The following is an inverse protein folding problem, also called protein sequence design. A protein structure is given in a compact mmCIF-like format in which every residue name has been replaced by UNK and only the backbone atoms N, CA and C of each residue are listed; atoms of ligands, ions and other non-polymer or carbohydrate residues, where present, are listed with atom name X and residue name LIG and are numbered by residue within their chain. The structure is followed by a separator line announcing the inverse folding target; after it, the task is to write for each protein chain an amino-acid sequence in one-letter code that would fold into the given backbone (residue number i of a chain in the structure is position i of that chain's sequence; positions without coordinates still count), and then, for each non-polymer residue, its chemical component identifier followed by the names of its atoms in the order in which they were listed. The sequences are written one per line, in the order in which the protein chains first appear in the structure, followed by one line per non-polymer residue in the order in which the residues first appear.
data_IF_891768201087
#
_entry.id   IF_891768201087
#
_cell.length_a   1.000
_cell.length_b   1.000
_cell.length_c   1.000
_cell.angle_alpha   90.00
_cell.angle_beta   90.00
_cell.angle_gamma   90.00
#
_symmetry.space_group_name_H-M   'P 1'
#
loop_
_entity.id
_entity.type
_entity.pdbx_description
1 polymer ?
#
# COMPACT_ATOMS: atom_id res chain seq x y z
N UNK A 1 -27.34 -9.43 5.02
CA UNK A 1 -26.23 -9.09 4.54
C UNK A 1 -26.53 -7.05 5.38
N UNK A 2 -25.60 -6.48 5.72
CA UNK A 2 -26.17 -4.97 5.92
C UNK A 2 -25.08 -4.28 4.74
N UNK A 3 -26.06 -3.05 4.33
CA UNK A 3 -24.87 -2.56 2.95
C UNK A 3 -24.72 -1.16 3.67
N UNK A 4 -23.99 -0.54 3.54
CA UNK A 4 -23.88 0.96 4.07
C UNK A 4 -23.47 1.92 2.61
N UNK A 5 -23.67 2.78 2.38
CA UNK A 5 -23.49 3.91 1.47
C UNK A 5 -23.15 5.05 1.51
N UNK A 6 -21.68 5.53 1.16
CA UNK A 6 -21.56 7.30 1.52
C UNK A 6 -20.97 7.42 0.45
N UNK A 7 -21.13 8.68 0.45
CA UNK A 7 -20.41 9.76 -0.29
C UNK A 7 -20.16 11.23 -0.13
N UNK A 8 -19.43 11.77 -0.62
CA UNK A 8 -18.57 13.18 -0.15
C UNK A 8 -17.63 13.82 -0.71
N UNK A 9 -17.13 14.64 0.45
CA UNK A 9 -15.21 14.98 0.33
C UNK A 9 -14.70 15.15 1.96
N UNK A 10 -13.22 14.32 1.93
CA UNK A 10 -12.77 14.70 2.74
C UNK A 10 -11.05 15.57 2.83
N UNK A 11 -10.84 16.06 3.10
CA UNK A 11 -8.73 16.42 3.29
C UNK A 11 -8.86 14.65 3.78
N UNK A 12 -7.42 14.70 2.96
CA UNK A 12 -6.16 13.49 2.74
C UNK A 12 -5.74 13.38 4.32
N UNK A 13 -5.55 14.43 4.69
CA UNK A 13 -5.10 14.58 6.02
C UNK A 13 -5.77 13.31 7.66
N UNK A 14 -6.95 13.45 7.16
CA UNK A 14 -8.11 12.83 8.12
C UNK A 14 -8.48 11.03 7.47
N UNK A 15 -7.30 11.00 6.83
CA UNK A 15 -7.34 9.36 6.22
C UNK A 15 -6.13 8.86 6.83
N UNK A 16 -6.11 8.87 8.46
CA UNK A 16 -5.33 8.48 9.42
C UNK A 16 -5.05 7.41 9.78
N UNK A 17 -6.21 6.57 9.45
CA UNK A 17 -5.47 4.55 9.63
C UNK A 17 -4.52 4.61 8.49
N UNK A 18 -4.94 5.25 7.11
CA UNK A 18 -3.84 4.96 5.99
C UNK A 18 -2.88 5.54 5.91
N UNK A 19 -2.32 6.37 6.57
CA UNK A 19 -1.09 7.56 7.20
C UNK A 19 -0.60 7.10 8.59
N UNK A 20 -1.20 5.74 9.50
CA UNK A 20 -0.47 5.18 10.49
C UNK A 20 0.11 3.75 10.17
N UNK A 21 -0.52 3.31 8.90
CA UNK A 21 0.46 2.38 8.50
C UNK A 21 1.54 2.68 7.89
N UNK A 22 2.31 1.37 7.69
CA UNK A 22 3.96 2.47 7.92
C UNK A 22 4.41 2.12 5.86
N UNK A 23 3.67 1.49 5.73
CA UNK A 23 3.74 1.59 4.31
C UNK A 23 3.67 2.37 3.82
N UNK A 24 2.34 2.89 4.01
CA UNK A 24 1.81 3.96 3.13
C UNK A 24 1.91 5.56 3.85
N UNK A 25 2.73 6.17 5.45
CA UNK A 25 2.16 6.96 5.46
C UNK A 25 3.92 7.63 4.75
N UNK A 26 4.72 7.48 4.16
CA UNK A 26 5.55 8.00 3.20
C UNK A 26 5.12 8.85 2.05
N UNK A 27 3.92 7.88 1.39
CA UNK A 27 3.17 8.11 0.31
C UNK A 27 2.04 9.48 0.85
N UNK A 28 1.50 9.20 1.96
CA UNK A 28 0.65 10.00 2.34
C UNK A 28 1.06 11.38 3.03
N UNK A 29 2.00 11.81 3.56
CA UNK A 29 2.87 12.69 3.40
C UNK A 29 3.14 13.75 2.34
N UNK A 30 3.00 13.08 1.72
CA UNK A 30 3.20 13.71 0.01
C UNK A 30 1.83 14.31 -0.82
N UNK A 31 0.51 13.82 -0.01
CA UNK A 31 -0.61 14.02 -0.49
C UNK A 31 -1.13 15.19 0.51
N UNK A 32 -2.06 15.92 -0.08
CA UNK A 32 -2.98 17.14 -0.14
C UNK A 32 -3.92 17.53 -0.50
N UNK A 33 -4.92 18.15 0.18
CA UNK A 33 -6.25 18.11 -0.83
C UNK A 33 -6.98 17.81 -0.26
N UNK A 34 -8.68 18.21 -0.99
CA UNK A 34 -9.95 17.78 -0.73
C UNK A 34 -9.82 15.86 -1.83
N UNK A 35 -10.22 14.75 -1.45
CA UNK A 35 -10.39 13.64 -1.74
C UNK A 35 -11.86 13.60 -1.69
N UNK A 36 -12.71 13.68 -2.94
CA UNK A 36 -13.72 13.08 -3.56
C UNK A 36 -13.85 11.71 -3.44
N UNK A 37 -15.26 10.93 -2.77
CA UNK A 37 -15.05 9.71 -2.81
C UNK A 37 -16.88 9.01 -2.81
N UNK A 38 -17.09 8.26 -3.51
CA UNK A 38 -18.57 7.34 -3.30
C UNK A 38 -17.64 5.69 -2.60
N UNK A 39 -18.57 5.45 -1.87
CA UNK A 39 -18.25 3.96 -0.70
C UNK A 39 -19.11 3.60 -0.44
N UNK A 40 -18.99 1.96 -0.15
CA UNK A 40 -19.86 1.08 0.33
C UNK A 40 -19.48 0.22 1.00
N UNK A 41 -19.47 -0.09 1.90
CA UNK A 41 -19.57 -0.84 3.11
C UNK A 41 -20.70 -2.46 3.29
N UNK A 42 -20.06 -3.18 3.11
CA UNK A 42 -21.06 -4.24 3.04
C UNK A 42 -20.54 -5.32 4.16
N UNK A 43 -21.23 -5.46 5.24
CA UNK A 43 -21.26 -6.69 6.31
C UNK A 43 -22.07 -7.59 6.17
N UNK A 44 -21.46 -8.89 6.19
CA UNK A 44 -21.90 -10.14 6.22
C UNK A 44 -21.82 -11.28 7.30
N UNK A 45 -23.01 -11.48 7.74
CA UNK A 45 -22.42 -12.39 9.32
C UNK A 45 -21.94 -13.76 8.08
N UNK A 46 -20.67 -13.88 9.39
CA UNK A 46 -20.19 -15.23 8.96
C UNK A 46 -18.51 -14.74 8.30
N UNK A 47 -18.49 -13.53 7.64
CA UNK A 47 -18.07 -13.75 6.14
C UNK A 47 -16.95 -12.37 6.39
N UNK A 48 -17.36 -11.56 7.35
CA UNK A 48 -16.71 -10.43 7.33
C UNK A 48 -17.34 -9.00 6.91
N UNK A 49 -16.10 -8.25 6.48
CA UNK A 49 -16.77 -6.56 6.48
C UNK A 49 -16.13 -6.48 5.26
N UNK A 50 -16.55 -5.85 3.94
CA UNK A 50 -15.82 -6.03 2.47
C UNK A 50 -16.19 -3.82 2.57
N UNK A 51 -15.19 -3.35 2.16
CA UNK A 51 -15.16 -1.72 2.11
C UNK A 51 -14.69 -1.89 0.19
N UNK A 52 -15.50 -0.72 -0.74
CA UNK A 52 -15.31 -0.63 -1.73
C UNK A 52 -15.20 0.76 -1.38
N UNK A 53 -14.49 1.56 -2.85
CA UNK A 53 -14.61 3.05 -2.38
C UNK A 53 -13.94 3.53 -4.26
N UNK A 54 -14.74 4.38 -4.69
CA UNK A 54 -14.01 5.16 -5.62
C UNK A 54 -13.79 6.92 -5.46
N UNK A 55 -12.74 7.21 -6.35
CA UNK A 55 -12.32 8.50 -6.28
C UNK A 55 -11.89 8.92 -7.47
N UNK A 56 -12.28 10.18 -7.81
CA UNK A 56 -11.44 10.53 -9.20
C UNK A 56 -10.20 11.55 -9.18
N UNK A 57 -9.76 11.45 -7.41
CA UNK A 57 -8.60 12.30 -6.83
C UNK A 57 -8.33 13.88 -7.62
N UNK A 58 -9.52 14.62 -8.24
CA UNK A 58 -9.87 15.47 -8.34
C UNK A 58 -9.99 16.57 -6.88
N UNK A 59 -8.56 17.43 -6.93
CA UNK A 59 -8.23 18.37 -5.44
C UNK A 59 -7.47 17.44 -5.27
N UNK A 60 -7.17 16.66 -5.29
CA UNK A 60 -5.85 16.15 -4.45
C UNK A 60 -4.62 16.43 -5.52
N UNK A 61 -3.81 17.10 -4.34
CA UNK A 61 -2.22 16.58 -5.22
C UNK A 61 -1.46 15.73 -4.33
N UNK A 62 -0.56 15.10 -5.76
CA UNK A 62 0.29 14.42 -5.07
C UNK A 62 1.81 14.89 -4.97
N UNK A 63 2.59 15.07 -4.76
CA UNK A 63 3.84 15.50 -4.84
C UNK A 63 4.93 14.44 -4.60
N UNK A 64 4.92 13.54 -5.45
CA UNK A 64 6.16 12.35 -5.43
C UNK A 64 6.59 12.83 -6.68
N UNK A 65 7.81 11.63 -6.62
CA UNK A 65 8.30 11.99 -8.23
C UNK A 65 7.61 11.68 -9.80
N UNK A 66 7.59 11.90 -10.98
CA UNK A 66 7.31 10.79 -12.00
C UNK A 66 7.49 10.07 -12.07
N UNK A 67 6.94 8.99 -12.45
CA UNK A 67 5.15 9.17 -12.83
C UNK A 67 4.34 9.23 -12.13
N UNK A 68 4.41 9.38 -10.70
CA UNK A 68 3.18 9.63 -9.36
C UNK A 68 2.74 11.00 -9.35
N UNK A 69 3.88 12.00 -9.79
CA UNK A 69 3.45 13.26 -9.86
C UNK A 69 2.04 13.52 -10.34
N UNK A 70 1.07 14.48 -9.47
CA UNK A 70 0.09 14.62 -9.77
C UNK A 70 -0.92 15.86 -9.31
N UNK A 71 -0.96 17.18 -10.04
CA UNK A 71 -2.09 18.15 -9.99
C UNK A 71 -3.46 18.23 -9.44
N UNK A 72 -3.91 18.88 -8.70
CA UNK A 72 -5.12 18.75 -8.28
C UNK A 72 -6.13 19.00 -9.67
N UNK A 73 -5.86 19.75 -10.28
CA UNK A 73 -6.55 19.51 -11.53
C UNK A 73 -6.71 18.66 -12.80
N UNK A 74 -6.01 17.58 -12.09
CA UNK A 74 -5.92 16.29 -13.29
C UNK A 74 -7.06 15.25 -12.08
N UNK A 75 -7.49 14.31 -13.12
CA UNK A 75 -8.33 13.56 -12.75
C UNK A 75 -8.01 12.17 -13.21
N UNK A 76 -7.69 11.14 -12.01
CA UNK A 76 -7.31 10.28 -11.89
C UNK A 76 -8.18 9.36 -10.81
N UNK A 77 -9.25 8.36 -12.03
CA UNK A 77 -9.93 7.09 -11.59
C UNK A 77 -9.76 5.67 -10.97
N UNK A 78 -9.60 6.34 -9.51
CA UNK A 78 -9.19 5.20 -8.22
C UNK A 78 -9.90 4.89 -7.66
N UNK A 79 -9.74 3.11 -7.67
CA UNK A 79 -11.08 2.47 -6.92
C UNK A 79 -9.82 1.81 -5.57
N UNK A 80 -10.44 1.46 -4.42
CA UNK A 80 -9.95 0.88 -3.48
C UNK A 80 -11.26 0.02 -2.81
N UNK A 81 -10.43 -1.49 -2.69
CA UNK A 81 -11.17 -2.55 -1.79
C UNK A 81 -10.37 -3.35 -0.59
N UNK A 82 -11.25 -3.48 0.32
CA UNK A 82 -10.56 -4.02 1.29
C UNK A 82 -11.56 -5.29 1.33
N UNK A 83 -11.13 -6.68 1.41
CA UNK A 83 -12.11 -7.54 1.10
C UNK A 83 -11.07 -8.35 2.26
N UNK A 84 -12.22 -9.46 3.05
CA UNK A 84 -11.55 -10.63 3.81
C UNK A 84 -11.08 -11.37 2.46
N UNK A 85 -9.98 -12.47 3.00
CA UNK A 85 -9.67 -13.53 2.13
C UNK A 85 -9.25 -14.86 3.25
N UNK A 86 -9.16 -15.86 2.44
CA UNK A 86 -8.76 -17.15 2.89
C UNK A 86 -7.90 -17.66 1.79
N UNK A 87 -6.51 -17.29 2.18
CA UNK A 87 -4.85 -18.10 1.47
C UNK A 87 -4.19 -19.00 2.53
N UNK A 88 -4.24 -20.45 1.66
CA UNK A 88 -3.20 -21.37 2.48
C UNK A 88 -4.17 -21.81 3.80
N UNK A 89 -5.18 -21.58 3.76
CA UNK A 89 -6.20 -22.08 5.15
C UNK A 89 -6.20 -20.95 6.23
N UNK A 90 -4.88 -19.65 5.71
CA UNK A 90 -4.97 -18.68 6.87
C UNK A 90 -6.02 -17.51 6.71
N UNK A 91 -6.94 -17.21 6.99
CA UNK A 91 -7.59 -15.89 7.30
C UNK A 91 -6.86 -14.65 7.06
N UNK A 92 -7.44 -13.36 6.63
CA UNK A 92 -6.37 -12.21 6.30
C UNK A 92 -7.47 -11.10 5.42
N UNK A 93 -6.95 -10.37 4.72
CA UNK A 93 -7.56 -9.25 4.18
C UNK A 93 -6.85 -8.40 3.09
N UNK A 94 -7.20 -8.56 2.20
CA UNK A 94 -6.66 -8.01 0.66
C UNK A 94 -6.91 -6.53 0.68
N UNK A 95 -6.44 -5.73 0.83
CA UNK A 95 -6.42 -4.18 0.24
C UNK A 95 -5.81 -4.36 -1.41
N UNK A 96 -6.52 -3.36 -2.19
CA UNK A 96 -6.54 -3.02 -3.51
C UNK A 96 -6.30 -2.02 -3.57
N UNK A 97 -5.82 -1.09 -4.48
CA UNK A 97 -5.82 0.86 -4.31
C UNK A 97 -5.11 0.48 -5.44
N UNK A 98 -6.05 0.82 -6.33
CA UNK A 98 -5.24 1.07 -8.02
C UNK A 98 -5.98 2.34 -9.00
N UNK A 99 -5.26 2.95 -9.37
CA UNK A 99 -5.52 3.84 -10.82
C UNK A 99 -5.10 3.45 -12.37
N UNK A 100 -5.93 3.15 -13.15
CA UNK A 100 -6.36 2.85 -14.49
C UNK A 100 -4.54 3.05 -15.17
N UNK A 101 -3.93 1.79 -14.79
CA UNK A 101 -2.44 1.57 -15.26
C UNK A 101 -1.26 2.81 -14.88
N UNK A 102 -1.98 3.69 -14.09
CA UNK A 102 -0.74 4.39 -13.30
C UNK A 102 0.06 3.91 -12.39
N UNK A 103 -0.84 3.34 -11.09
CA UNK A 103 -0.12 2.46 -10.64
C UNK A 103 -1.55 1.54 -9.49
N UNK A 104 -1.01 0.71 -9.36
CA UNK A 104 -1.38 -0.67 -8.28
C UNK A 104 -0.87 -1.38 -7.27
N UNK A 105 -1.74 -0.96 -5.87
CA UNK A 105 -0.94 -1.85 -4.87
C UNK A 105 -2.21 -2.64 -4.52
N UNK A 106 -1.12 -3.98 -4.09
CA UNK A 106 -1.86 -5.27 -3.92
C UNK A 106 -1.19 -5.48 -2.56
N UNK A 107 -2.17 -5.57 -1.19
CA UNK A 107 -1.70 -6.07 -0.11
C UNK A 107 -2.43 -7.10 0.23
N UNK A 108 -1.94 -8.15 1.12
CA UNK A 108 -2.77 -9.38 1.85
C UNK A 108 -2.42 -8.68 3.18
N UNK A 109 -3.21 -9.06 4.32
CA UNK A 109 -2.49 -8.80 5.44
C UNK A 109 -3.38 -9.80 6.73
N UNK A 110 -2.50 -10.75 7.41
CA UNK A 110 -3.09 -11.66 7.63
C UNK A 110 -3.90 -11.03 9.05
N UNK A 111 -4.92 -11.98 9.25
CA UNK A 111 -6.08 -11.45 10.59
C UNK A 111 -6.07 -11.21 12.14
N UNK A 112 -4.65 -12.38 12.27
CA UNK A 112 -4.64 -13.00 13.62
C UNK A 112 -3.27 -12.41 14.34
N UNK A 113 -3.19 -11.08 13.98
CA UNK A 113 -1.75 -10.53 14.27
C UNK A 113 -0.66 -10.94 14.52
N UNK A 114 -0.41 -12.09 13.85
CA UNK A 114 0.32 -12.94 14.51
C UNK A 114 2.42 -12.25 14.18
N UNK A 115 2.12 -11.13 13.64
CA UNK A 115 3.69 -10.27 13.41
C UNK A 115 4.11 -11.00 12.16
N UNK A 116 3.01 -11.50 11.19
CA UNK A 116 3.80 -12.18 9.98
C UNK A 116 3.96 -10.99 8.99
N UNK A 117 4.86 -10.85 8.14
CA UNK A 117 5.21 -10.15 7.20
C UNK A 117 4.19 -10.13 6.20
N UNK A 118 3.49 -9.02 5.87
CA UNK A 118 2.19 -8.69 4.68
C UNK A 118 3.05 -8.76 3.42
N UNK A 119 2.47 -9.69 2.73
CA UNK A 119 2.67 -9.70 0.88
C UNK A 119 1.89 -8.89 0.53
N UNK A 120 3.10 -8.45 -0.40
CA UNK A 120 2.35 -7.01 -1.13
C UNK A 120 3.35 -6.89 -2.26
N UNK A 121 2.33 -6.10 -3.25
CA UNK A 121 3.44 -5.56 -4.64
C UNK A 121 2.63 -3.90 -4.77
N UNK A 122 3.64 -2.99 -4.74
CA UNK A 122 3.66 -1.97 -5.41
C UNK A 122 3.74 -1.35 -7.01
N UNK A 123 2.94 -1.63 -7.48
CA UNK A 123 2.93 -1.44 -8.99
C UNK A 123 3.26 0.06 -9.97
N UNK A 124 4.00 0.68 -10.12
CA UNK A 124 3.57 1.53 -10.69
C UNK A 124 3.82 1.16 -12.94
N UNK A 125 3.10 1.70 -13.58
CA UNK A 125 2.67 1.84 -14.93
C UNK A 125 2.38 0.16 -15.81
N UNK A 126 2.00 -0.52 -14.47
CA UNK A 126 0.65 -1.67 -14.67
C UNK A 126 0.06 -1.95 -13.31
N UNK A 127 -0.20 -3.59 -13.74
CA UNK A 127 -1.05 -4.02 -12.47
C UNK A 127 -0.05 -5.17 -11.58
N UNK A 128 -0.66 -4.58 -9.86
CA UNK A 128 0.00 -5.63 -9.12
C UNK A 128 0.12 -7.45 -9.64
N UNK A 129 0.40 -7.86 -8.91
CA UNK A 129 0.41 -9.26 -8.47
C UNK A 129 1.19 -9.68 -7.27
N UNK A 130 0.48 -10.43 -6.91
CA UNK A 130 1.16 -10.98 -5.56
C UNK A 130 2.55 -11.68 -5.62
N UNK A 131 4.15 -11.48 -4.89
CA UNK A 131 5.03 -11.38 -4.89
C UNK A 131 5.01 -13.13 -4.07
N UNK A 132 6.01 -13.94 -3.86
CA UNK A 132 6.14 -15.28 -3.05
C UNK A 132 6.04 -14.82 -1.74
N UNK A 133 7.26 -13.57 -1.67
CA UNK A 133 7.31 -13.55 -0.12
C UNK A 133 7.41 -11.92 -0.10
N UNK A 134 7.31 -11.50 1.09
CA UNK A 134 7.51 -9.57 1.16
C UNK A 134 6.38 -8.87 0.41
N UNK A 135 7.17 -7.50 0.24
CA UNK A 135 6.41 -6.65 -0.44
C UNK A 135 7.55 -6.31 -1.44
N UNK A 136 6.67 -6.53 -2.75
CA UNK A 136 7.68 -5.85 -3.98
C UNK A 136 7.51 -4.49 -4.13
N UNK A 137 7.95 -4.07 -5.28
CA UNK A 137 8.52 -2.59 -5.58
C UNK A 137 8.25 -2.90 -6.75
N UNK A 138 7.36 -2.36 -8.25
CA UNK A 138 7.94 -2.71 -9.62
C UNK A 138 7.28 -1.59 -10.33
N UNK A 139 8.11 -0.83 -11.26
CA UNK A 139 8.04 0.24 -11.77
C UNK A 139 8.19 -0.12 -13.39
N UNK A 140 7.21 0.28 -13.76
CA UNK A 140 7.49 0.36 -15.50
C UNK A 140 7.16 1.71 -16.06
N UNK A 141 7.77 2.53 -16.65
CA UNK A 141 8.07 3.97 -16.58
C UNK A 141 8.62 4.11 -17.80
N UNK A 142 8.37 5.14 -18.94
CA UNK A 142 9.39 5.48 -20.26
C UNK A 142 10.59 5.99 -20.02
N UNK A 143 10.26 6.85 -18.40
CA UNK A 143 11.29 7.82 -18.12
C UNK A 143 11.16 7.73 -16.72
N UNK A 144 12.54 7.53 -15.85
CA UNK A 144 12.19 7.57 -14.66
C UNK A 144 13.63 7.94 -13.97
N UNK A 145 13.70 9.33 -13.35
CA UNK A 145 14.74 9.67 -12.70
C UNK A 145 15.06 9.13 -11.49
N UNK A 146 16.47 8.52 -11.33
CA UNK A 146 16.55 7.28 -10.15
C UNK A 146 17.00 8.76 -9.07
N UNK A 147 17.16 9.92 -9.64
CA UNK A 147 17.79 11.15 -8.87
C UNK A 147 16.61 11.35 -7.89
N UNK A 148 15.63 11.99 -9.03
CA UNK A 148 14.70 12.53 -7.62
C UNK A 148 13.39 11.37 -7.14
N UNK A 149 13.75 9.76 -7.35
CA UNK A 149 13.20 8.62 -6.19
C UNK A 149 14.28 8.81 -5.30
N UNK A 150 15.68 8.96 -5.39
CA UNK A 150 16.36 8.46 -4.26
C UNK A 150 15.93 8.78 -2.85
N UNK A 151 15.77 9.70 -2.32
CA UNK A 151 15.30 10.44 -1.34
C UNK A 151 13.91 9.86 -0.77
N UNK A 152 13.30 9.76 -1.28
CA UNK A 152 11.99 8.66 -1.49
C UNK A 152 11.95 7.36 -0.84
N UNK A 153 12.78 6.43 -2.15
CA UNK A 153 13.53 5.17 -1.46
C UNK A 153 14.20 5.02 -0.07
N UNK A 154 15.24 6.36 -0.27
CA UNK A 154 15.41 6.03 1.57
C UNK A 154 14.62 5.89 2.40
N UNK A 155 14.02 7.15 2.55
CA UNK A 155 13.03 6.85 3.37
C UNK A 155 12.30 6.03 3.85
N UNK A 156 11.88 5.47 2.73
CA UNK A 156 10.67 3.70 2.61
C UNK A 156 11.80 3.02 3.30
N UNK A 157 13.04 2.51 3.40
CA UNK A 157 14.02 1.66 3.51
C UNK A 157 14.54 2.15 5.25
N UNK A 158 14.84 3.25 5.35
CA UNK A 158 14.49 3.71 7.35
C UNK A 158 13.64 2.98 7.85
N UNK A 159 11.98 3.79 7.41
CA UNK A 159 11.05 3.03 8.58
C UNK A 159 11.50 1.89 8.28
N UNK A 160 11.63 1.22 6.73
CA UNK A 160 11.84 -0.71 7.30
C UNK A 160 12.49 -1.07 8.01
N UNK A 161 13.80 0.21 8.49
CA UNK A 161 14.00 -1.35 9.32
C UNK A 161 14.03 -0.29 10.63
N UNK A 162 13.76 0.57 11.17
CA UNK A 162 13.02 1.45 12.04
C UNK A 162 12.36 0.57 13.15
N UNK A 163 11.31 -0.57 12.39
CA UNK A 163 10.63 -1.21 12.52
C UNK A 163 10.17 -2.75 12.71
N UNK A 164 11.51 -3.18 12.29
CA UNK A 164 12.57 -4.39 12.52
C UNK A 164 12.42 -4.74 14.63
N UNK A 165 12.34 -5.72 14.93
CA UNK A 165 11.81 -6.37 16.15
C UNK A 165 13.18 -6.12 16.72
N UNK A 166 13.47 -5.21 17.87
CA UNK A 166 15.15 -4.98 18.30
C UNK A 166 14.72 -6.08 19.52
N UNK A 167 15.28 -7.49 18.61
CA UNK A 167 15.53 -8.52 19.65
C UNK A 167 17.13 -8.51 20.13
N UNK A 168 16.78 -8.03 21.84
CA UNK A 168 17.22 -7.81 22.59
C UNK A 168 18.00 -9.28 22.67
N UNK A 169 19.45 -9.12 22.92
CA UNK A 169 20.23 -10.01 22.29
C UNK A 169 20.32 -10.35 24.34
N UNK A 170 19.48 -10.87 24.70
CA UNK A 170 19.92 -11.94 25.96
C UNK A 170 20.90 -13.47 25.59
N UNK A 171 22.02 -13.37 25.74
CA UNK A 171 22.91 -14.58 25.55
C UNK A 171 22.26 -15.61 26.33
N UNK A 172 21.53 -16.73 24.82
CA UNK A 172 21.87 -18.44 25.53
C UNK A 172 21.70 -18.50 24.05
N UNK A 173 22.67 -20.15 24.21
CA UNK A 173 22.55 -20.70 22.62
C UNK A 173 21.89 -21.55 22.71
N UNK A 174 20.70 -22.31 22.14
CA UNK A 174 19.98 -23.13 21.33
C UNK A 174 19.05 -22.75 20.10
N UNK A 175 19.47 -23.67 19.60
CA UNK A 175 19.21 -23.67 17.93
C UNK A 175 17.90 -23.17 16.93
N UNK A 176 18.93 -21.98 15.97
CA UNK A 176 17.78 -21.37 14.86
C UNK A 176 16.74 -21.84 14.06
N UNK A 177 15.30 -21.12 14.71
CA UNK A 177 14.26 -20.94 13.63
C UNK A 177 14.45 -20.15 13.23
N UNK A 178 14.72 -19.38 11.85
CA UNK A 178 15.12 -18.60 11.45
C UNK A 178 13.57 -17.36 11.15
N UNK A 179 13.69 -15.83 12.05
CA UNK A 179 12.37 -15.59 12.25
C UNK A 179 12.25 -14.88 10.59
N UNK A 180 11.29 -14.75 9.91
CA UNK A 180 10.74 -13.74 8.54
C UNK A 180 11.35 -12.67 8.99
N UNK A 181 12.65 -11.99 7.92
CA UNK A 181 12.69 -10.61 8.27
C UNK A 181 11.82 -9.80 7.86
N UNK A 182 10.52 -8.65 8.44
CA UNK A 182 9.91 -7.91 7.66
C UNK A 182 10.67 -7.02 7.07
N UNK A 183 10.54 -6.90 5.52
CA UNK A 183 11.10 -6.02 4.76
C UNK A 183 10.83 -5.60 3.04
N UNK A 184 11.55 -5.05 2.99
CA UNK A 184 11.29 -4.49 1.37
C UNK A 184 11.78 -6.03 0.65
N UNK A 185 11.28 -7.27 0.20
CA UNK A 185 11.64 -8.30 -0.52
C UNK A 185 12.50 -7.91 -2.23
N UNK A 186 11.55 -7.17 -3.00
CA UNK A 186 12.20 -7.27 -4.11
C UNK A 186 12.01 -5.56 -4.73
N UNK A 187 12.73 -4.62 -5.18
CA UNK A 187 11.96 -3.86 -6.31
C UNK A 187 12.97 -4.15 -7.68
N UNK A 188 12.05 -3.76 -8.15
CA UNK A 188 12.14 -4.18 -10.10
C UNK A 188 11.78 -2.73 -10.85
N UNK A 189 12.43 -2.55 -11.62
CA UNK A 189 12.45 -1.16 -12.18
C UNK A 189 12.88 -1.12 -13.94
N UNK A 190 12.29 -1.15 -14.56
CA UNK A 190 12.15 -1.10 -16.05
C UNK A 190 11.87 -0.01 -16.73
N UNK A 191 12.59 1.05 -17.47
CA UNK A 191 11.96 1.90 -18.10
C UNK A 191 13.57 2.31 -19.08
N UNK A 192 12.21 2.75 -20.28
CA UNK A 192 12.84 2.99 -22.01
C UNK A 192 13.97 3.38 -21.43
N UNK A 193 14.22 4.74 -20.50
CA UNK A 193 15.47 5.66 -20.26
C UNK A 193 15.64 5.83 -18.80
N UNK A 194 16.54 5.52 -18.52
CA UNK A 194 17.56 5.96 -17.27
C UNK A 194 18.79 6.97 -16.72
#
# INVERSE_FOLDING_TARGET
SIVISASGSTDVSHLTWFARNPYFDPVAKHMSGMLPFVSTVVVKKGHGVTVSARSSLQGVEIDLPAPLKKSPTETWDTAFSFTPVTLNRQSGYMIKVGSDNRFDVLLQLPSDGSGLVPLGNIAVGHRAGLPDKGIAVTVEAKELSLVDWQPFVRTMTDTAVAQAPKTSVESNPLPMSAAPQAGLSRVEVTADQL
#
